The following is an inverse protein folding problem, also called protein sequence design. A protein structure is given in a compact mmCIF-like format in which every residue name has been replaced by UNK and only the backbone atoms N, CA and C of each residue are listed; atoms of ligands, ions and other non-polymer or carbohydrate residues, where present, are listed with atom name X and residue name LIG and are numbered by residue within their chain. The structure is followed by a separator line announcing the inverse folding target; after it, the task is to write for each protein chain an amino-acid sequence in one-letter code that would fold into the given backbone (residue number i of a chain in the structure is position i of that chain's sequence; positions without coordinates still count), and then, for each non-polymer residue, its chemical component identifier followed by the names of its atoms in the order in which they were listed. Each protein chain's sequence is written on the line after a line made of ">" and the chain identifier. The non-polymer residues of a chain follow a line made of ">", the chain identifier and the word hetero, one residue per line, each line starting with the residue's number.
data_IF_828318904360
#
_entry.id   IF_828318904360
#
_cell.length_a   1.000
_cell.length_b   1.000
_cell.length_c   1.000
_cell.angle_alpha   90.00
_cell.angle_beta   90.00
_cell.angle_gamma   90.00
#
_symmetry.space_group_name_H-M   'P 1'
#
loop_
_entity.id
_entity.type
_entity.pdbx_description
1 polymer ?
#
# COMPACT_ATOMS: atom_id res chain seq x y z
N UNK A 1 -8.33 43.61 37.92
CA UNK A 1 -7.30 43.06 37.18
C UNK A 1 -8.16 41.63 37.20
N UNK A 2 -9.67 41.39 37.10
CA UNK A 2 -10.39 39.74 36.97
C UNK A 2 -10.59 39.43 36.22
N UNK A 3 -10.43 40.32 35.33
CA UNK A 3 -11.38 40.11 33.90
C UNK A 3 -10.28 40.11 32.65
N UNK A 4 -9.01 39.49 33.01
CA UNK A 4 -8.08 39.37 31.88
C UNK A 4 -7.85 37.58 32.27
N UNK A 5 -8.03 37.12 33.06
CA UNK A 5 -7.45 35.72 33.70
C UNK A 5 -8.78 34.65 32.84
N UNK A 6 -9.83 35.32 32.67
CA UNK A 6 -11.11 34.37 32.40
C UNK A 6 -10.54 34.22 31.17
N UNK A 7 -10.38 35.72 29.62
CA UNK A 7 -9.86 35.37 28.54
C UNK A 7 -8.75 34.09 28.43
N UNK A 8 -7.36 33.98 29.49
CA UNK A 8 -6.58 33.16 28.84
C UNK A 8 -7.19 31.87 29.36
N UNK A 9 -7.88 31.41 30.03
CA UNK A 9 -8.52 29.98 30.48
C UNK A 9 -9.55 29.71 28.58
N UNK A 10 -9.98 30.62 28.20
CA UNK A 10 -11.08 30.03 27.28
C UNK A 10 -9.96 29.56 25.88
N UNK A 11 -9.25 30.12 25.97
CA UNK A 11 -8.05 29.92 24.52
C UNK A 11 -7.22 28.27 24.70
N UNK A 12 -7.17 28.10 26.16
CA UNK A 12 -6.84 26.90 26.05
C UNK A 12 -7.44 25.34 25.50
N UNK A 13 -8.79 26.06 25.61
CA UNK A 13 -9.79 24.61 25.31
C UNK A 13 -9.79 24.56 23.86
N UNK A 14 -9.60 25.39 22.74
CA UNK A 14 -10.04 25.14 21.42
C UNK A 14 -8.32 24.50 21.24
N UNK A 15 -7.48 23.89 21.72
CA UNK A 15 -6.38 23.17 20.84
C UNK A 15 -6.23 21.82 21.38
N UNK A 16 -7.44 21.55 22.00
CA UNK A 16 -7.77 20.08 21.49
C UNK A 16 -7.93 19.71 20.19
N UNK A 17 -7.08 19.78 19.11
CA UNK A 17 -6.90 19.13 18.04
C UNK A 17 -7.15 17.72 18.20
N UNK A 18 -8.09 16.89 18.12
CA UNK A 18 -8.50 15.70 18.11
C UNK A 18 -7.37 15.35 16.87
N UNK A 19 -6.12 15.39 17.23
CA UNK A 19 -5.11 14.10 16.05
C UNK A 19 -6.06 13.05 16.38
N UNK A 20 -7.06 12.76 15.40
CA UNK A 20 -7.49 10.88 15.25
C UNK A 20 -5.70 10.60 14.54
N UNK A 21 -5.21 9.98 15.72
CA UNK A 21 -4.06 8.94 14.78
C UNK A 21 -4.69 7.71 14.39
N UNK A 22 -4.19 7.45 13.44
CA UNK A 22 -4.40 6.39 12.16
C UNK A 22 -4.67 5.49 12.88
N UNK A 23 -5.28 4.92 13.44
CA UNK A 23 -5.72 3.25 14.16
C UNK A 23 -5.44 2.05 13.27
N UNK A 24 -5.16 0.85 13.85
CA UNK A 24 -5.97 -0.38 13.55
C UNK A 24 -7.43 -0.98 13.39
N UNK A 25 -7.66 -1.21 12.41
CA UNK A 25 -8.70 -1.41 12.63
C UNK A 25 -9.09 -2.52 12.54
N UNK A 26 -9.17 -3.76 13.40
CA UNK A 26 -9.78 -5.06 13.40
C UNK A 26 -10.89 -5.62 12.48
N UNK A 27 -10.62 -6.36 11.50
CA UNK A 27 -11.35 -7.31 10.62
C UNK A 27 -12.05 -8.09 11.06
N UNK A 28 -13.48 -8.54 10.26
CA UNK A 28 -14.14 -9.79 10.45
C UNK A 28 -13.62 -10.88 9.32
N UNK A 29 -13.27 -11.82 9.30
CA UNK A 29 -13.45 -12.27 8.30
C UNK A 29 -14.55 -12.72 7.18
N UNK A 30 -14.80 -12.79 5.83
CA UNK A 30 -15.25 -12.77 5.12
C UNK A 30 -16.35 -11.33 4.77
N UNK A 31 -16.31 -10.61 5.52
CA UNK A 31 -16.65 -8.63 5.68
C UNK A 31 -16.02 -8.23 4.90
N UNK A 32 -16.59 -7.29 4.24
CA UNK A 32 -16.29 -5.60 4.08
C UNK A 32 -16.28 -4.63 5.06
N UNK A 33 -14.77 -4.09 5.43
CA UNK A 33 -15.31 -2.87 6.03
C UNK A 33 -14.27 -1.62 5.53
N UNK A 34 -15.53 -0.70 5.46
CA UNK A 34 -14.93 1.06 4.95
C UNK A 34 -14.36 1.48 5.80
N UNK A 35 -13.10 2.18 5.47
CA UNK A 35 -12.00 2.93 6.34
C UNK A 35 -11.75 3.75 5.01
N UNK A 36 -11.80 4.76 5.47
CA UNK A 36 -11.62 6.54 4.81
C UNK A 36 -11.98 6.29 2.86
N UNK A 37 -12.96 5.85 2.50
CA UNK A 37 -13.39 5.36 1.42
C UNK A 37 -12.86 4.49 0.63
N UNK A 38 -11.76 3.16 1.40
CA UNK A 38 -11.57 2.34 1.19
C UNK A 38 -12.18 1.08 1.47
N UNK A 39 -12.98 0.41 0.61
CA UNK A 39 -12.96 -0.87 1.27
C UNK A 39 -11.90 -2.00 1.58
N UNK A 40 -12.01 -2.28 2.74
CA UNK A 40 -10.89 -3.47 3.36
C UNK A 40 -11.55 -5.13 3.50
N UNK A 41 -11.06 -6.38 3.09
CA UNK A 41 -11.44 -7.35 3.71
C UNK A 41 -10.82 -8.42 3.49
N UNK A 42 -10.53 -10.06 4.51
CA UNK A 42 -9.78 -10.51 4.05
C UNK A 42 -10.63 -11.93 4.34
N UNK A 43 -10.19 -12.70 3.40
CA UNK A 43 -10.92 -14.42 3.84
C UNK A 43 -9.47 -14.91 4.04
N UNK A 44 -10.10 -15.80 5.26
CA UNK A 44 -8.74 -17.30 5.88
C UNK A 44 -9.31 -18.74 4.88
N UNK A 45 -8.54 -19.40 4.83
CA UNK A 45 -9.03 -20.98 4.52
C UNK A 45 -7.63 -21.51 5.23
N UNK A 46 -8.02 -22.13 5.79
CA UNK A 46 -7.23 -23.46 6.72
C UNK A 46 -6.83 -24.47 5.33
N UNK A 47 -5.53 -24.80 5.67
CA UNK A 47 -4.44 -25.21 4.40
C UNK A 47 -3.85 -26.38 5.02
N UNK A 48 -3.41 -26.92 6.19
CA UNK A 48 -3.31 -27.44 7.15
C UNK A 48 -2.74 -27.40 8.44
N UNK A 49 -3.70 -28.47 9.51
CA UNK A 49 -3.26 -28.45 10.65
C UNK A 49 -1.99 -29.66 10.96
N UNK A 50 -1.27 -29.30 11.80
CA UNK A 50 0.05 -29.61 12.59
C UNK A 50 0.34 -29.73 13.86
N UNK A 51 0.19 -30.71 14.76
CA UNK A 51 0.52 -30.52 16.05
C UNK A 51 0.91 -29.42 16.62
N UNK A 52 0.17 -28.31 17.42
CA UNK A 52 0.41 -27.45 18.18
C UNK A 52 0.02 -25.96 17.12
N UNK A 53 0.36 -26.05 15.60
CA UNK A 53 -0.09 -24.79 14.92
C UNK A 53 -1.21 -25.30 13.41
N UNK A 54 -2.04 -24.53 13.73
CA UNK A 54 -3.01 -24.17 12.05
C UNK A 54 -2.06 -23.32 11.16
N UNK A 55 -2.10 -23.54 9.81
CA UNK A 55 -1.36 -23.00 8.59
C UNK A 55 -2.47 -22.68 8.19
N UNK A 56 -2.71 -21.51 7.73
CA UNK A 56 -3.70 -20.41 7.28
C UNK A 56 -3.60 -19.56 6.07
N UNK A 57 -4.32 -19.62 4.88
CA UNK A 57 -3.65 -18.64 3.49
C UNK A 57 -5.08 -17.66 3.88
N UNK A 58 -4.51 -16.34 3.78
CA UNK A 58 -5.16 -15.19 4.43
C UNK A 58 -5.36 -14.65 2.79
N UNK A 59 -6.04 -14.46 1.85
CA UNK A 59 -6.18 -13.47 0.75
C UNK A 59 -6.76 -11.98 1.59
N UNK A 60 -6.15 -11.12 1.60
CA UNK A 60 -6.52 -9.66 2.37
C UNK A 60 -6.55 -9.06 0.43
N UNK A 61 -7.78 -8.10 0.78
CA UNK A 61 -8.11 -7.06 -0.52
C UNK A 61 -8.64 -5.76 -0.38
N UNK A 62 -8.24 -5.21 -0.94
CA UNK A 62 -8.57 -3.49 -0.46
C UNK A 62 -9.33 -2.69 -2.11
N UNK A 63 -10.05 -2.49 -2.04
CA UNK A 63 -10.91 -1.65 -3.14
C UNK A 63 -11.27 -0.05 -3.13
N UNK A 64 -10.78 1.03 -3.83
CA UNK A 64 -10.98 2.41 -3.41
C UNK A 64 -12.12 2.72 -4.51
N UNK A 65 -13.03 3.41 -3.17
CA UNK A 65 -14.05 3.35 -3.28
C UNK A 65 -13.84 4.98 -3.21
N UNK A 66 -13.20 5.62 -2.66
CA UNK A 66 -13.18 7.24 -2.80
C UNK A 66 -12.74 7.92 -4.51
N UNK A 67 -12.15 8.92 -4.22
CA UNK A 67 -11.20 9.37 -5.48
C UNK A 67 -10.30 9.21 -5.67
N UNK A 68 -9.76 8.71 -7.47
CA UNK A 68 -8.71 8.72 -7.76
C UNK A 68 -7.57 8.99 -6.65
N UNK A 69 -6.88 8.19 -6.16
CA UNK A 69 -5.26 8.34 -5.64
C UNK A 69 -4.38 8.80 -6.41
N UNK A 70 -3.46 9.94 -6.27
CA UNK A 70 -2.38 9.58 -7.37
C UNK A 70 -1.07 10.50 -6.55
N UNK A 71 0.23 9.51 -6.56
CA UNK A 71 1.23 10.24 -6.46
C UNK A 71 2.80 10.21 -6.79
N UNK A 72 3.09 11.48 -7.10
CA UNK A 72 4.11 11.88 -8.66
C UNK A 72 5.50 11.58 -7.33
N UNK A 73 6.62 11.10 -8.03
CA UNK A 73 7.88 10.99 -7.01
C UNK A 73 8.44 12.01 -7.76
N UNK A 74 9.34 12.34 -6.74
CA UNK A 74 10.46 13.76 -6.74
C UNK A 74 11.58 13.49 -8.10
N UNK A 75 11.38 12.52 -8.07
CA UNK A 75 12.64 11.85 -9.02
C UNK A 75 12.01 10.22 -9.87
N UNK A 76 12.08 10.45 -11.19
CA UNK A 76 11.36 9.22 -12.13
C UNK A 76 12.71 8.04 -12.09
N UNK A 77 11.96 6.75 -11.67
CA UNK A 77 13.65 5.73 -11.79
C UNK A 77 12.66 4.90 -13.00
N UNK A 78 14.42 3.85 -13.39
CA UNK A 78 13.63 2.94 -13.97
C UNK A 78 13.42 1.49 -13.50
N UNK A 79 12.95 1.47 -11.98
CA UNK A 79 12.81 0.19 -10.96
C UNK A 79 12.02 0.79 -10.31
N UNK A 80 10.58 0.18 -10.22
CA UNK A 80 9.64 0.46 -8.86
C UNK A 80 9.84 -0.02 -7.56
N UNK A 81 10.20 0.87 -6.91
CA UNK A 81 10.43 0.31 -5.58
C UNK A 81 9.67 0.22 -4.61
N UNK A 82 9.05 -0.60 -3.64
CA UNK A 82 7.85 -0.74 -3.04
C UNK A 82 8.47 -0.98 -1.49
N UNK A 83 8.65 0.47 -1.22
CA UNK A 83 9.41 1.43 0.14
C UNK A 83 8.18 1.51 0.95
N UNK A 84 8.11 1.17 2.28
CA UNK A 84 7.23 1.55 3.21
C UNK A 84 6.09 2.64 3.22
N UNK A 85 6.52 3.86 2.75
CA UNK A 85 5.90 5.30 2.54
C UNK A 85 4.99 5.16 1.05
N UNK A 86 5.30 4.15 0.68
CA UNK A 86 4.41 3.65 -0.55
C UNK A 86 3.25 2.18 -0.56
N UNK A 87 3.16 2.21 0.55
CA UNK A 87 1.95 1.02 1.01
C UNK A 87 0.58 1.88 1.17
N UNK A 88 -0.23 1.46 0.74
CA UNK A 88 -2.05 2.14 0.98
C UNK A 88 -2.11 1.26 2.04
N UNK A 89 -1.73 0.12 2.36
CA UNK A 89 -2.53 -0.59 3.97
C UNK A 89 -1.48 -1.61 4.47
N UNK A 90 -1.45 -0.95 5.51
CA UNK A 90 -0.44 -2.30 6.44
C UNK A 90 -1.58 -3.38 7.06
N UNK A 91 -1.36 -4.58 6.95
CA UNK A 91 -1.91 -5.71 7.93
C UNK A 91 -0.94 -6.15 8.98
N UNK A 92 -1.83 -6.00 10.10
CA UNK A 92 -1.02 -7.32 11.07
C UNK A 92 -1.66 -8.65 11.57
N UNK A 93 -1.27 -9.47 11.31
CA UNK A 93 -1.69 -10.84 11.52
C UNK A 93 -1.57 -11.02 13.22
N UNK A 94 -2.48 -10.62 14.23
CA UNK A 94 -1.92 -10.63 15.72
C UNK A 94 -1.57 -11.40 16.80
N UNK A 95 -2.03 -12.80 15.82
CA UNK A 95 -1.79 -14.01 16.58
C UNK A 95 -1.17 -14.88 15.83
N UNK A 96 -0.38 -14.85 14.69
CA UNK A 96 0.56 -15.27 13.90
C UNK A 96 1.52 -15.86 14.73
N UNK A 97 2.73 -16.56 14.32
CA UNK A 97 3.55 -17.05 15.53
C UNK A 97 4.70 -16.99 14.63
N UNK A 98 4.95 -16.42 13.27
CA UNK A 98 5.81 -16.51 12.49
C UNK A 98 6.52 -17.22 12.29
N UNK A 99 6.33 -18.51 13.09
CA UNK A 99 7.35 -19.68 12.50
C UNK A 99 7.80 -20.13 11.18
N UNK A 100 9.16 -20.74 10.63
CA UNK A 100 8.67 -21.10 9.27
C UNK A 100 8.32 -20.19 8.05
N UNK A 101 9.11 -18.97 7.86
CA UNK A 101 8.37 -17.84 7.02
C UNK A 101 7.20 -17.83 6.73
N UNK A 102 6.38 -18.15 8.11
CA UNK A 102 4.88 -17.45 8.24
C UNK A 102 4.56 -16.10 8.27
N UNK A 103 4.02 -14.77 7.56
CA UNK A 103 3.48 -13.78 7.53
C UNK A 103 3.46 -13.35 8.76
N UNK A 104 3.86 -12.53 9.61
CA UNK A 104 2.93 -11.70 11.10
C UNK A 104 2.26 -10.58 10.26
N UNK A 105 2.94 -9.95 8.72
CA UNK A 105 2.55 -8.46 8.80
C UNK A 105 2.45 -8.70 7.13
N UNK A 106 1.90 -7.71 6.27
CA UNK A 106 1.85 -7.97 4.99
C UNK A 106 1.24 -5.92 4.80
N UNK A 107 1.88 -5.63 3.24
CA UNK A 107 1.81 -4.32 2.75
C UNK A 107 1.20 -4.60 1.54
N UNK A 108 -0.31 -4.50 1.20
CA UNK A 108 0.05 -3.77 -0.38
C UNK A 108 0.08 -2.11 -1.02
N UNK A 109 0.55 -2.21 -1.87
CA UNK A 109 0.82 -1.30 -2.60
C UNK A 109 0.40 -0.79 -3.74
N UNK A 110 0.06 0.24 -3.90
CA UNK A 110 -0.45 1.27 -5.10
C UNK A 110 -0.21 0.71 -6.54
N UNK A 111 -0.48 0.84 -7.58
CA UNK A 111 -0.08 0.50 -8.39
C UNK A 111 1.14 1.35 -9.35
N UNK A 112 2.18 1.03 -10.11
CA UNK A 112 3.00 1.92 -10.68
C UNK A 112 2.37 2.77 -11.53
N UNK A 113 2.69 4.46 -11.66
CA UNK A 113 2.26 5.00 -12.57
C UNK A 113 3.84 5.22 -13.51
N UNK A 114 3.59 5.13 -14.92
CA UNK A 114 4.64 5.13 -15.92
C UNK A 114 4.76 6.24 -17.05
N UNK A 115 5.21 6.42 -17.41
CA UNK A 115 5.69 7.74 -18.54
C UNK A 115 6.80 6.41 -19.41
N UNK A 116 6.43 6.98 -21.18
CA UNK A 116 7.14 6.61 -22.10
C UNK A 116 8.27 7.50 -22.49
N UNK A 117 9.54 7.56 -22.15
CA UNK A 117 10.36 8.95 -22.53
C UNK A 117 10.81 8.73 -23.79
N UNK A 118 10.62 9.30 -25.29
CA UNK A 118 11.39 8.79 -26.78
C UNK A 118 12.80 9.18 -26.58
N UNK A 119 13.91 8.79 -26.85
CA UNK A 119 15.19 9.22 -27.06
C UNK A 119 16.12 8.55 -28.16
N UNK A 120 17.03 9.28 -28.53
CA UNK A 120 17.87 9.22 -29.56
C UNK A 120 19.22 8.71 -29.57
N UNK A 121 20.24 7.87 -30.09
CA UNK A 121 21.44 7.77 -29.71
C UNK A 121 21.79 7.71 -31.57
N UNK A 122 22.86 8.23 -31.60
CA UNK A 122 23.65 8.34 -32.93
C UNK A 122 24.35 7.27 -33.33
N UNK A 123 24.11 6.29 -34.69
CA UNK A 123 24.33 5.18 -35.20
C UNK A 123 25.89 5.58 -34.83
N UNK A 124 26.47 4.34 -34.90
CA UNK A 124 28.00 4.06 -35.02
C UNK A 124 28.25 2.89 -35.22
N UNK A 125 29.28 2.24 -36.75
CA UNK A 125 29.31 4.08 -37.47
C UNK A 125 28.31 4.61 -37.58
N UNK A 126 28.37 5.93 -38.55
CA UNK A 126 27.94 6.94 -38.96
C UNK A 126 27.22 6.44 -40.34
N UNK A 127 26.25 6.41 -40.68
CA UNK A 127 25.67 5.81 -41.65
C UNK A 127 26.17 6.68 -43.00
N UNK A 128 25.96 5.77 -43.95
CA UNK A 128 26.82 6.47 -45.19
C UNK A 128 26.33 6.81 -46.24
N UNK A 129 24.92 6.86 -46.05
CA UNK A 129 23.98 7.59 -47.06
C UNK A 129 23.39 8.87 -46.35
N UNK A 130 24.22 9.92 -46.86
CA UNK A 130 23.33 10.86 -46.28
C UNK A 130 21.72 11.29 -46.12
N UNK A 131 20.99 10.37 -46.67
CA UNK A 131 19.49 10.34 -46.76
C UNK A 131 19.08 9.45 -45.64
N UNK A 132 20.08 8.91 -45.17
CA UNK A 132 19.32 7.72 -44.25
C UNK A 132 19.84 8.56 -42.53
N UNK A 133 18.41 8.17 -41.68
CA UNK A 133 18.72 8.72 -40.67
C UNK A 133 20.06 8.41 -39.44
N UNK A 134 20.54 9.26 -39.03
CA UNK A 134 21.75 9.19 -38.51
C UNK A 134 21.44 8.53 -36.76
N UNK A 135 20.55 8.55 -36.72
CA UNK A 135 19.91 8.20 -34.88
C UNK A 135 19.10 6.92 -35.37
N UNK A 136 19.32 5.77 -34.10
CA UNK A 136 18.51 4.77 -34.04
C UNK A 136 17.56 5.14 -32.83
N UNK A 137 15.96 5.65 -32.63
CA UNK A 137 15.20 5.78 -32.17
C UNK A 137 14.62 4.82 -30.93
N UNK A 138 14.78 5.22 -29.57
CA UNK A 138 14.58 4.35 -28.24
C UNK A 138 13.29 4.74 -27.89
N UNK A 139 12.55 3.70 -27.13
CA UNK A 139 12.10 4.60 -25.65
C UNK A 139 12.17 4.07 -24.56
N UNK A 140 12.44 4.39 -23.21
CA UNK A 140 12.73 3.99 -22.38
C UNK A 140 11.27 4.46 -21.48
N UNK A 141 11.15 2.89 -20.54
CA UNK A 141 9.97 3.82 -19.84
C UNK A 141 10.22 4.21 -18.03
N UNK A 142 9.90 4.65 -17.58
CA UNK A 142 10.29 5.41 -16.39
C UNK A 142 8.98 5.07 -15.62
N UNK A 143 8.83 4.87 -14.21
CA UNK A 143 8.24 5.03 -13.14
C UNK A 143 7.83 6.43 -12.66
N UNK A 144 7.18 6.91 -12.53
CA UNK A 144 6.67 8.28 -12.24
C UNK A 144 6.54 8.95 -10.99
N UNK A 145 5.27 7.42 -10.11
CA UNK A 145 4.55 7.59 -9.32
C UNK A 145 4.26 6.41 -8.88
N UNK A 146 2.98 6.78 -8.26
CA UNK A 146 2.16 5.73 -7.88
C UNK A 146 0.85 5.59 -8.35
N UNK A 147 -0.34 4.96 -8.03
CA UNK A 147 -1.79 5.35 -8.42
C UNK A 147 -2.52 4.67 -7.77
N UNK A 148 -4.03 4.71 -7.29
CA UNK A 148 -4.51 3.91 -7.22
C UNK A 148 -5.95 4.62 -7.62
N UNK A 149 -6.70 4.09 -8.65
CA UNK A 149 -7.95 4.62 -9.46
C UNK A 149 -9.01 4.61 -8.42
N UNK A 150 -10.02 5.23 -8.87
CA UNK A 150 -11.42 4.69 -8.13
C UNK A 150 -11.91 3.46 -8.89
N UNK A 151 -12.41 2.70 -8.17
CA UNK A 151 -13.23 1.37 -8.33
C UNK A 151 -11.96 0.20 -8.51
N UNK A 152 -10.27 0.77 -8.12
CA UNK A 152 -9.38 -0.29 -8.38
C UNK A 152 -9.25 -1.19 -6.98
N UNK A 153 -9.16 -2.85 -7.59
CA UNK A 153 -9.08 -3.42 -6.44
C UNK A 153 -7.67 -4.12 -5.91
N UNK A 154 -7.31 -4.25 -5.40
CA UNK A 154 -5.70 -4.71 -5.27
C UNK A 154 -5.62 -6.08 -4.24
N UNK A 155 -5.73 -6.87 -4.60
CA UNK A 155 -5.58 -8.66 -3.71
C UNK A 155 -4.15 -8.81 -3.67
N UNK A 156 -3.50 -9.37 -2.34
CA UNK A 156 -2.71 -10.40 -2.47
C UNK A 156 -2.56 -11.49 -1.38
N UNK A 157 -2.14 -12.73 -1.28
CA UNK A 157 -2.59 -13.79 -0.39
C UNK A 157 -0.95 -13.81 1.01
N UNK A 158 -1.23 -13.45 1.89
CA UNK A 158 -0.14 -14.43 2.97
C UNK A 158 -0.46 -15.73 3.58
N UNK A 159 1.06 -16.16 3.80
CA UNK A 159 0.42 -17.83 3.91
C UNK A 159 1.03 -17.33 6.26
N UNK A 160 0.18 -17.94 7.01
CA UNK A 160 0.60 -17.88 8.30
C UNK A 160 0.08 -18.94 8.71
N UNK A 161 0.94 -19.11 10.53
CA UNK A 161 0.64 -19.97 11.43
C UNK A 161 -0.18 -19.15 12.68
N UNK A 162 -0.64 -20.24 13.26
CA UNK A 162 -1.50 -19.94 14.24
C UNK A 162 -1.90 -20.97 15.09
N UNK A 163 -1.41 -20.50 16.48
CA UNK A 163 -1.76 -21.92 17.25
C UNK A 163 -3.22 -22.70 17.60
N UNK A 164 -2.86 -23.99 16.95
CA UNK A 164 -3.71 -24.98 17.06
C UNK A 164 -5.24 -24.66 17.70
N UNK A 165 -6.43 -24.54 16.97
CA UNK A 165 -7.51 -24.10 17.38
C UNK A 165 -8.08 -22.71 16.89
N UNK A 166 -6.95 -21.92 17.02
CA UNK A 166 -7.16 -20.71 17.02
C UNK A 166 -7.47 -20.21 15.48
N UNK A 167 -8.92 -19.00 15.45
CA UNK A 167 -8.68 -18.24 14.36
C UNK A 167 -7.87 -16.92 14.12
N UNK A 168 -7.73 -16.97 12.83
CA UNK A 168 -6.70 -15.58 12.45
C UNK A 168 -7.44 -14.20 12.70
N UNK A 169 -6.54 -13.24 13.69
CA UNK A 169 -7.12 -12.24 13.77
C UNK A 169 -6.84 -11.22 12.93
N UNK A 170 -6.60 -10.41 12.34
CA UNK A 170 -6.37 -9.29 10.91
C UNK A 170 -6.73 -8.27 11.37
N UNK A 171 -5.82 -7.38 11.59
CA UNK A 171 -6.12 -5.62 11.67
C UNK A 171 -5.35 -5.13 10.15
N UNK A 172 -6.12 -3.70 10.08
CA UNK A 172 -5.58 -3.13 9.02
C UNK A 172 -5.23 -1.63 9.32
N UNK A 173 -4.01 -0.85 9.12
CA UNK A 173 -3.88 0.30 8.82
C UNK A 173 -3.89 0.68 7.13
N UNK A 174 -5.21 2.18 7.05
CA UNK A 174 -5.03 2.22 5.59
C UNK A 174 -4.18 3.57 5.77
N UNK A 175 -3.14 4.02 5.07
CA UNK A 175 -2.17 5.28 4.79
C UNK A 175 -3.44 5.99 4.11
#
# INVERSE_FOLDING_TARGET
>A
MKKITLSLLLILFFVGAQVEAQQFVTLKAGKTTQINGVSVSYVAAIKKTRKGEDYYRITVSITNNGSDYQQIFSEASKIFTKIGHNALAHFQFVNATGRGFSAVAGKLYARPLTIAVPYKTKKCPPPTDSKEDPYNHHIATYYIGMQFPRGATITHVYSIRVPEGASPVVRVLIQ
#
